data_IF_486493169511
#
_entry.id   IF_486493169511
#
_cell.length_a   1.000
_cell.length_b   1.000
_cell.length_c   1.000
_cell.angle_alpha   90.00
_cell.angle_beta   90.00
_cell.angle_gamma   90.00
#
_symmetry.space_group_name_H-M   'P 1'
#
loop_
_entity.id
_entity.type
_entity.pdbx_description
1 polymer ?
#
# COMPACT_ATOMS: atom_id res chain seq x y z
N UNK A 1 -2.96 21.09 -20.56
CA UNK A 1 -3.45 21.49 -19.26
C UNK A 1 -4.58 20.16 -18.66
N UNK A 2 -5.20 20.44 -19.13
CA UNK A 2 -6.13 19.00 -18.95
C UNK A 2 -6.09 17.78 -19.37
N UNK A 3 -5.39 17.37 -20.73
CA UNK A 3 -5.13 16.31 -20.82
C UNK A 3 -3.31 15.41 -20.20
N UNK A 4 -2.72 16.23 -19.68
CA UNK A 4 -1.57 16.37 -18.66
C UNK A 4 -2.05 16.01 -17.31
N UNK A 5 -2.81 16.55 -16.90
CA UNK A 5 -3.79 16.13 -15.62
C UNK A 5 -3.80 15.04 -15.37
N UNK A 6 -4.97 14.24 -16.40
CA UNK A 6 -5.44 12.67 -16.82
C UNK A 6 -4.30 11.87 -16.54
N UNK A 7 -3.79 12.09 -17.60
CA UNK A 7 -2.52 11.10 -17.39
C UNK A 7 -1.62 11.47 -16.16
N UNK A 8 -1.44 12.33 -15.33
CA UNK A 8 -0.70 12.00 -14.13
C UNK A 8 -1.73 11.12 -13.42
N UNK A 9 -3.47 11.46 -13.60
CA UNK A 9 -3.78 10.78 -12.42
C UNK A 9 -3.90 9.38 -13.29
N UNK A 10 -3.58 8.87 -14.10
CA UNK A 10 -3.80 7.52 -14.29
C UNK A 10 -2.51 7.07 -14.05
N UNK A 11 -1.12 8.31 -14.03
CA UNK A 11 -0.17 7.72 -13.14
C UNK A 11 -0.27 7.31 -11.38
N UNK A 12 -1.25 8.27 -11.12
CA UNK A 12 -1.58 7.66 -9.62
C UNK A 12 -2.22 6.46 -9.30
N UNK A 13 -2.99 6.49 -10.40
CA UNK A 13 -3.54 4.62 -10.04
C UNK A 13 -2.91 3.37 -10.55
N UNK A 14 -2.10 3.51 -11.43
CA UNK A 14 -0.32 2.63 -11.81
C UNK A 14 0.00 2.40 -10.61
N UNK A 15 0.71 3.69 -9.93
CA UNK A 15 1.50 3.23 -8.70
C UNK A 15 0.61 2.91 -7.36
N UNK A 16 -0.83 3.26 -7.31
CA UNK A 16 -1.64 2.70 -6.86
C UNK A 16 -1.40 1.13 -6.52
N UNK A 17 -1.34 0.40 -7.68
CA UNK A 17 -1.70 -0.95 -8.06
C UNK A 17 -0.07 -1.39 -7.61
N UNK A 18 0.90 -0.96 -6.65
CA UNK A 18 1.83 -1.50 -6.03
C UNK A 18 1.93 -2.63 -4.70
N UNK A 19 2.73 -3.69 -5.10
CA UNK A 19 2.01 -4.55 -4.08
C UNK A 19 1.90 -4.54 -2.99
N UNK A 20 2.95 -3.45 -2.43
CA UNK A 20 3.38 -3.36 -0.98
C UNK A 20 2.04 -2.13 -0.41
N UNK A 21 1.59 -1.59 -1.32
CA UNK A 21 0.01 -0.21 -1.03
C UNK A 21 -1.05 -0.85 -1.10
N UNK A 22 -1.44 -2.26 -1.49
CA UNK A 22 -2.52 -3.11 -1.35
C UNK A 22 -2.16 -4.08 -0.08
N UNK A 23 -0.63 -4.75 -0.10
CA UNK A 23 -0.85 -5.43 1.13
C UNK A 23 -1.33 -4.62 1.93
N UNK A 24 -0.62 -3.30 2.17
CA UNK A 24 -0.82 -2.49 3.82
C UNK A 24 -2.55 -2.40 4.14
N UNK A 25 -3.44 -1.86 2.95
CA UNK A 25 -4.55 -1.67 2.84
C UNK A 25 -5.22 -3.18 3.13
N UNK A 26 -5.02 -4.12 2.69
CA UNK A 26 -5.65 -5.66 2.55
C UNK A 26 -5.39 -5.38 4.25
N UNK A 27 -4.01 -5.24 5.17
CA UNK A 27 -3.85 -5.72 6.39
C UNK A 27 -4.90 -4.78 7.19
N UNK A 28 -4.77 -3.86 7.10
CA UNK A 28 -6.14 -2.79 7.62
C UNK A 28 -7.48 -2.82 7.45
N UNK A 29 -7.77 -3.31 6.24
CA UNK A 29 -9.36 -3.64 5.75
C UNK A 29 -9.45 -5.03 6.50
N UNK A 30 -9.12 -6.19 6.43
CA UNK A 30 -9.29 -7.11 6.85
C UNK A 30 -9.73 -6.98 8.60
N UNK A 31 -11.23 -7.74 9.32
CA UNK A 31 -11.71 -7.50 10.45
C UNK A 31 -12.20 -5.95 10.89
N UNK A 32 -12.02 -5.76 9.58
CA UNK A 32 -12.98 -4.46 10.24
C UNK A 32 -14.40 -4.06 9.44
N UNK A 33 -15.11 -3.30 9.46
CA UNK A 33 -16.60 -3.02 9.36
C UNK A 33 -16.31 -1.92 7.82
N UNK A 34 -17.38 -1.38 7.39
CA UNK A 34 -17.03 -0.90 5.85
C UNK A 34 -16.55 0.62 6.25
N UNK A 35 -17.32 1.15 7.09
CA UNK A 35 -16.66 2.39 7.64
C UNK A 35 -15.22 2.58 8.14
N UNK A 36 -15.12 1.56 8.89
CA UNK A 36 -14.36 1.82 9.73
C UNK A 36 -12.39 1.66 8.22
N UNK A 37 -12.93 0.62 7.35
CA UNK A 37 -12.02 0.37 6.21
C UNK A 37 -11.73 1.74 5.52
N UNK A 38 -13.16 2.22 5.14
CA UNK A 38 -13.08 3.33 4.85
C UNK A 38 -12.35 4.57 5.01
N UNK A 39 -12.48 5.01 6.25
CA UNK A 39 -11.70 6.31 6.74
C UNK A 39 -10.28 5.44 6.98
N UNK A 40 -9.53 4.19 7.00
CA UNK A 40 -8.75 3.65 7.33
C UNK A 40 -7.64 4.17 5.82
N UNK A 41 -8.53 3.50 5.04
CA UNK A 41 -7.85 3.61 3.57
C UNK A 41 -7.63 5.57 3.19
N UNK A 42 -8.70 6.18 3.35
CA UNK A 42 -8.41 7.61 3.10
C UNK A 42 -7.49 8.15 3.95
N UNK A 43 -7.46 7.93 5.38
CA UNK A 43 -6.29 8.34 5.93
C UNK A 43 -5.05 7.87 5.16
N UNK A 44 -5.19 6.60 4.95
CA UNK A 44 -3.48 6.18 4.87
C UNK A 44 -3.19 7.18 2.75
N UNK A 45 -3.73 7.01 2.36
CA UNK A 45 -3.73 8.01 0.96
C UNK A 45 -3.81 9.28 1.00
N UNK A 46 -4.40 9.95 2.11
CA UNK A 46 -4.00 11.70 2.19
C UNK A 46 -2.66 11.65 2.67
N UNK A 47 -2.27 10.52 3.72
CA UNK A 47 -0.64 10.78 4.48
C UNK A 47 0.39 10.27 3.46
N UNK A 48 -0.40 9.59 2.48
CA UNK A 48 0.69 9.33 1.17
C UNK A 48 0.73 10.15 0.22
N UNK A 49 -0.04 10.73 -0.27
CA UNK A 49 -0.47 11.87 -1.02
C UNK A 49 0.69 13.09 -0.49
N UNK A 50 0.19 13.62 0.66
CA UNK A 50 0.81 14.67 1.97
C UNK A 50 2.48 14.64 1.59
N UNK A 51 2.90 13.39 1.91
CA UNK A 51 4.21 13.24 1.86
C UNK A 51 5.00 13.12 0.50
N UNK A 52 4.44 12.18 -0.41
CA UNK A 52 4.75 12.50 -1.69
C UNK A 52 4.98 14.33 -2.31
N UNK A 53 3.40 15.03 -2.16
CA UNK A 53 3.71 16.38 -2.07
C UNK A 53 5.13 17.03 -1.80
N UNK A 54 5.20 16.57 -0.28
CA UNK A 54 6.28 17.61 0.36
C UNK A 54 7.44 17.09 -0.13
N UNK A 55 7.80 15.69 -0.04
CA UNK A 55 9.47 15.37 -0.83
C UNK A 55 9.18 15.63 -2.20
N UNK A 56 8.15 15.97 -2.66
CA UNK A 56 8.57 16.28 -4.49
C UNK A 56 8.73 18.01 -4.41
N UNK A 57 8.31 18.26 -3.51
CA UNK A 57 8.65 19.73 -3.69
C UNK A 57 10.32 19.96 -3.45
N UNK A 58 10.52 19.35 -2.44
CA UNK A 58 11.89 19.40 -1.69
C UNK A 58 12.99 18.78 -2.90
N UNK A 59 12.70 17.69 -3.02
CA UNK A 59 13.62 17.22 -4.32
C UNK A 59 13.39 18.34 -5.76
N UNK A 60 12.53 18.32 -5.88
CA UNK A 60 12.71 20.23 -6.95
C UNK A 60 13.55 20.77 -6.82
N UNK A 61 14.03 21.34 -5.69
CA UNK A 61 15.26 22.31 -5.45
C UNK A 61 16.45 21.22 -5.10
N UNK A 62 16.53 20.40 -5.26
CA UNK A 62 17.97 19.53 -6.00
C UNK A 62 17.73 18.72 -6.78
N UNK A 63 19.10 18.80 -7.09
CA UNK A 63 20.11 17.94 -8.16
C UNK A 63 19.81 17.05 -7.94
N UNK A 64 19.28 15.72 -8.08
CA UNK A 64 19.18 14.04 -7.96
C UNK A 64 20.08 13.60 -8.69
N UNK A 65 21.18 12.90 -8.33
CA UNK A 65 22.22 11.86 -9.89
C UNK A 65 21.05 11.16 -9.84
N UNK A 66 21.36 10.57 -11.18
CA UNK A 66 20.54 8.97 -11.17
C UNK A 66 20.92 8.04 -10.37
N UNK A 67 22.54 7.91 -9.74
CA UNK A 67 22.76 6.84 -8.74
C UNK A 67 22.14 6.90 -7.71
N UNK A 68 22.16 7.96 -7.22
CA UNK A 68 20.94 8.19 -5.61
C UNK A 68 19.78 7.94 -5.74
N UNK A 69 19.24 7.95 -6.82
CA UNK A 69 17.75 7.64 -7.29
C UNK A 69 17.44 6.36 -7.42
N UNK A 70 18.77 5.52 -8.18
CA UNK A 70 18.79 4.25 -8.30
C UNK A 70 19.01 3.25 -6.76
N UNK A 71 19.87 4.13 -5.77
CA UNK A 71 20.09 3.48 -4.65
C UNK A 71 18.28 3.36 -3.66
N UNK A 72 17.24 4.48 -4.14
CA UNK A 72 15.97 4.39 -3.94
C UNK A 72 15.42 3.11 -4.60
N UNK A 73 15.59 2.68 -5.65
CA UNK A 73 15.00 1.40 -6.08
C UNK A 73 14.94 0.49 -5.39
N UNK A 74 16.24 0.16 -5.17
CA UNK A 74 17.24 -1.03 -4.85
C UNK A 74 16.45 -1.09 -3.03
N UNK A 75 16.36 -0.17 -2.68
CA UNK A 75 15.60 -0.48 -1.36
C UNK A 75 14.73 -0.62 -1.47
N UNK A 76 13.84 -0.25 -2.36
CA UNK A 76 12.29 -0.22 -2.49
C UNK A 76 12.12 -1.48 -2.53
N UNK A 77 12.63 -2.78 -3.90
CA UNK A 77 12.63 -3.87 -4.27
C UNK A 77 13.28 -4.54 -2.81
N UNK A 78 14.21 -4.18 -2.00
CA UNK A 78 14.80 -5.27 -0.90
C UNK A 78 13.71 -5.46 -0.07
N UNK A 79 12.65 -4.19 0.50
CA UNK A 79 12.00 -4.01 1.36
C UNK A 79 10.49 -4.94 0.73
N UNK A 80 10.35 -4.91 -0.36
CA UNK A 80 9.01 -5.90 -1.26
C UNK A 80 9.54 -7.01 -0.83
N UNK A 81 11.19 -7.52 -1.80
CA UNK A 81 11.21 -8.73 -1.52
C UNK A 81 10.90 -9.48 0.14
N UNK A 82 11.76 -8.76 0.71
CA UNK A 82 11.46 -8.56 2.52
C UNK A 82 10.27 -9.33 2.93
N UNK A 83 9.22 -8.30 2.67
CA UNK A 83 7.70 -8.63 3.21
C UNK A 83 7.23 -9.53 2.55
N UNK A 84 7.87 -9.70 1.10
CA UNK A 84 7.47 -11.39 0.27
C UNK A 84 7.87 -12.49 0.91
N UNK A 85 9.17 -12.51 1.67
CA UNK A 85 9.56 -13.46 2.24
C UNK A 85 8.98 -13.85 3.70
N UNK A 86 8.73 -12.39 4.63
CA UNK A 86 7.85 -12.70 5.88
C UNK A 86 6.54 -13.23 5.39
N UNK A 87 5.87 -12.97 4.00
CA UNK A 87 4.12 -13.55 4.20
C UNK A 87 4.78 -14.87 4.03
N UNK A 88 5.48 -15.51 2.84
CA UNK A 88 5.37 -16.85 3.09
C UNK A 88 6.29 -17.60 4.20
N UNK A 89 6.85 -16.87 5.13
CA UNK A 89 7.45 -17.44 5.57
C UNK A 89 6.21 -17.53 7.08
N UNK A 90 5.29 -16.56 7.14
CA UNK A 90 4.27 -16.88 8.01
C UNK A 90 3.17 -17.80 7.75
N UNK A 91 3.19 -18.16 6.57
CA UNK A 91 2.11 -19.34 6.05
C UNK A 91 2.87 -20.33 6.47
N UNK A 92 3.96 -20.99 6.32
CA UNK A 92 5.11 -21.77 6.07
C UNK A 92 5.48 -22.22 7.93
N UNK A 93 5.31 -21.39 8.40
CA UNK A 93 5.38 -21.30 10.10
C UNK A 93 4.22 -21.50 10.23
N UNK A 94 2.95 -21.91 10.07
CA UNK A 94 1.59 -21.79 10.60
C UNK A 94 1.34 -20.48 11.47
N UNK A 95 1.95 -19.41 11.54
CA UNK A 95 1.61 -18.28 12.67
C UNK A 95 0.51 -17.38 12.05
N UNK A 96 0.01 -17.86 11.02
CA UNK A 96 -1.51 -16.87 10.46
C UNK A 96 -2.64 -17.44 11.34
N UNK A 97 -3.20 -17.17 12.49
CA UNK A 97 -4.64 -17.59 12.81
C UNK A 97 -5.62 -16.51 12.46
N UNK A 98 -7.08 -17.58 12.89
CA UNK A 98 -8.10 -17.55 12.55
C UNK A 98 -8.76 -17.30 13.25
N UNK A 99 -9.47 -16.57 14.49
CA UNK A 99 -10.63 -16.78 15.13
C UNK A 99 -12.00 -15.97 14.74
N UNK A 100 -13.12 -16.81 15.18
CA UNK A 100 -14.21 -15.79 14.92
C UNK A 100 -14.97 -16.29 16.11
N UNK A 101 -15.61 -14.89 16.59
CA UNK A 101 -16.46 -14.59 17.22
C UNK A 101 -17.55 -13.87 16.81
N UNK A 102 -18.56 -13.37 17.68
CA UNK A 102 -20.07 -13.30 17.60
C UNK A 102 -20.18 -12.19 18.00
N UNK A 103 -20.49 -11.41 18.33
CA UNK A 103 -20.73 -9.67 18.79
C UNK A 103 -22.17 -8.67 18.34
N UNK A 104 -23.51 -9.03 19.09
CA UNK A 104 -24.34 -8.43 18.57
C UNK A 104 -24.95 -9.10 17.75
N UNK A 105 -24.82 -10.02 17.39
CA UNK A 105 -25.46 -10.95 16.42
C UNK A 105 -24.70 -10.70 14.64
N UNK A 106 -23.59 -10.04 14.77
CA UNK A 106 -22.38 -10.11 13.59
C UNK A 106 -21.32 -11.20 14.02
N UNK A 107 -21.41 -11.67 13.00
CA UNK A 107 -19.85 -12.94 12.78
C UNK A 107 -18.76 -11.26 12.53
N UNK A 108 -17.57 -12.14 13.76
CA UNK A 108 -16.38 -11.31 12.87
C UNK A 108 -15.31 -12.32 12.52
N UNK A 109 -14.62 -12.08 12.07
CA UNK A 109 -12.75 -12.78 11.99
C UNK A 109 -12.16 -12.26 11.74
N UNK A 110 -11.22 -12.27 12.82
CA UNK A 110 -9.99 -11.93 13.50
C UNK A 110 -8.71 -12.75 12.81
N UNK A 111 -8.14 -12.13 12.20
CA UNK A 111 -6.80 -12.75 11.40
C UNK A 111 -5.85 -12.06 12.12
N UNK A 112 -4.89 -13.02 12.78
CA UNK A 112 -3.74 -12.47 13.51
C UNK A 112 -2.43 -13.36 13.27
N UNK A 113 -1.20 -12.42 13.57
CA UNK A 113 0.01 -12.84 13.19
C UNK A 113 0.73 -13.31 14.19
N UNK A 114 1.57 -14.64 14.30
CA UNK A 114 2.15 -15.01 15.64
C UNK A 114 1.69 -15.91 16.30
N UNK A 115 2.15 -16.52 18.04
CA UNK A 115 1.41 -17.79 18.40
C UNK A 115 0.21 -16.85 19.09
N UNK A 116 -0.71 -17.53 19.49
CA UNK A 116 -1.92 -18.05 20.42
C UNK A 116 -1.21 -16.60 21.79
N UNK A 117 -1.80 -15.75 21.71
CA UNK A 117 -1.83 -15.11 22.57
C UNK A 117 -1.17 -13.99 22.75
N UNK A 118 -0.42 -13.34 21.70
CA UNK A 118 -0.06 -11.73 22.08
C UNK A 118 -0.68 -10.61 20.96
N UNK A 119 -1.25 -9.81 22.03
CA UNK A 119 -2.13 -8.51 21.81
C UNK A 119 -1.05 -7.45 21.68
N UNK A 120 -1.11 -6.56 20.88
CA UNK A 120 -0.41 -5.12 21.02
C UNK A 120 -1.62 -3.91 20.57
N UNK A 121 -1.65 -3.30 21.31
CA UNK A 121 -3.22 -2.58 21.08
C UNK A 121 -2.68 -1.16 20.08
N UNK A 122 -1.98 -1.34 19.17
CA UNK A 122 -1.34 -0.29 17.92
C UNK A 122 -2.96 -0.30 17.10
N UNK A 123 -3.91 0.49 17.50
CA UNK A 123 -4.85 0.58 16.86
C UNK A 123 -5.39 2.26 16.59
N UNK A 124 -4.94 2.62 14.88
CA UNK A 124 -5.60 3.27 14.30
C UNK A 124 -4.42 4.74 14.32
N UNK A 125 -3.85 4.81 15.17
CA UNK A 125 -2.64 6.02 14.89
C UNK A 125 -1.61 5.46 14.10
N UNK A 126 -1.53 4.01 13.34
CA UNK A 126 -0.68 4.02 12.55
C UNK A 126 -0.77 3.99 11.20
N UNK A 127 -2.34 4.30 10.67
CA UNK A 127 -2.36 4.16 9.27
C UNK A 127 -1.98 5.13 8.61
N UNK A 128 -2.41 6.39 8.76
CA UNK A 128 -1.68 7.50 8.61
C UNK A 128 -0.25 8.11 8.78
N UNK A 129 0.41 7.71 9.60
CA UNK A 129 1.92 7.62 9.93
C UNK A 129 2.21 6.41 9.19
N UNK A 130 1.68 5.17 8.48
CA UNK A 130 2.40 4.32 7.84
C UNK A 130 2.01 4.87 5.99
N UNK A 131 1.01 5.58 5.80
CA UNK A 131 1.09 6.39 4.29
C UNK A 131 2.12 7.44 4.73
N UNK A 132 2.25 8.49 5.67
CA UNK A 132 3.39 9.12 5.32
C UNK A 132 4.74 8.52 5.00
N UNK A 133 5.12 6.88 5.55
CA UNK A 133 6.43 6.53 5.42
C UNK A 133 6.67 5.71 4.56
N UNK A 134 5.26 5.42 3.93
CA UNK A 134 5.62 4.87 2.44
C UNK A 134 5.21 6.08 1.22
N UNK A 135 5.02 6.82 1.51
CA UNK A 135 5.28 8.00 0.53
C UNK A 135 6.42 8.29 0.24
N UNK A 136 7.38 8.46 1.55
CA UNK A 136 8.73 8.80 1.05
C UNK A 136 9.42 7.43 0.39
N UNK A 137 9.32 6.46 0.36
CA UNK A 137 9.34 5.48 -0.65
C UNK A 137 9.08 5.63 -2.60
N UNK A 138 7.97 6.06 -2.39
CA UNK A 138 6.79 5.58 -3.91
C UNK A 138 7.22 7.71 -4.56
N UNK A 139 8.82 8.38 -3.71
CA UNK A 139 8.93 9.96 -4.28
C UNK A 139 9.43 9.47 -5.99
N UNK A 140 10.16 8.76 -6.01
CA UNK A 140 11.41 8.53 -7.75
C UNK A 140 9.92 8.25 -8.68
N UNK A 141 9.26 7.26 -8.55
CA UNK A 141 8.09 7.06 -9.38
C UNK A 141 7.13 8.01 -9.77
N UNK A 142 6.73 8.58 -8.98
CA UNK A 142 6.50 10.22 -8.55
C UNK A 142 7.07 11.18 -9.19
N UNK A 143 7.92 11.18 -9.34
CA UNK A 143 8.59 12.70 -10.00
C UNK A 143 9.88 12.14 -11.07
N UNK A 144 9.99 10.61 -11.55
CA UNK A 144 10.40 10.67 -12.73
C UNK A 144 9.15 11.15 -13.65
N UNK A 145 7.34 10.39 -13.41
CA UNK A 145 7.03 10.73 -14.11
C UNK A 145 5.71 12.11 -14.05
N UNK A 146 6.27 13.39 -13.28
CA UNK A 146 5.91 14.33 -13.31
C UNK A 146 7.04 15.05 -14.19
N UNK A 147 8.62 14.53 -13.61
CA UNK A 147 9.75 15.60 -14.60
C UNK A 147 8.72 15.13 -16.20
N UNK A 148 8.94 14.05 -16.70
CA UNK A 148 8.59 13.78 -17.98
C UNK A 148 7.62 14.67 -18.91
N UNK A 149 6.82 14.18 -17.21
CA UNK A 149 5.59 15.28 -18.42
C UNK A 149 4.93 16.66 -18.24
N UNK A 150 5.64 17.23 -17.31
CA UNK A 150 5.41 18.73 -17.05
C UNK A 150 7.10 19.33 -17.39
N UNK A 151 8.00 19.16 -17.74
CA UNK A 151 9.06 19.82 -17.55
C UNK A 151 10.32 19.98 -15.98
N UNK A 152 9.62 19.84 -15.26
CA UNK A 152 10.58 19.65 -14.07
C UNK A 152 9.62 20.54 -13.16
N UNK A 153 8.61 21.53 -13.37
CA UNK A 153 7.99 22.10 -12.19
C UNK A 153 6.85 21.09 -11.70
N UNK A 154 6.90 20.69 -10.92
CA UNK A 154 5.71 20.22 -9.77
C UNK A 154 4.97 21.14 -9.10
N UNK A 155 3.45 20.89 -9.60
CA UNK A 155 2.68 21.75 -9.16
C UNK A 155 1.32 21.47 -8.43
N UNK A 156 1.14 22.52 -7.46
CA UNK A 156 -0.15 21.68 -6.85
C UNK A 156 -1.10 20.51 -7.34
N UNK A 157 -1.65 21.06 -8.61
CA UNK A 157 -2.82 20.53 -9.26
C UNK A 157 -2.11 18.72 -10.03
N UNK A 158 -0.87 18.55 -10.07
CA UNK A 158 -0.61 17.66 -10.57
C UNK A 158 -0.64 17.00 -9.40
N UNK A 159 -0.21 17.65 -8.02
CA UNK A 159 -0.18 16.32 -7.28
C UNK A 159 -1.41 15.90 -6.74
N UNK A 160 -2.25 16.72 -6.60
CA UNK A 160 -3.49 17.04 -6.45
C UNK A 160 -4.10 15.45 -7.40
N UNK A 161 -3.69 15.50 -8.68
CA UNK A 161 -4.23 14.44 -9.50
C UNK A 161 -3.34 13.26 -9.43
N UNK A 162 -2.59 13.66 -9.06
CA UNK A 162 -2.24 11.54 -8.60
C UNK A 162 -2.45 11.07 -7.48
N UNK A 163 -2.58 12.13 -6.05
CA UNK A 163 -3.07 11.75 -4.84
C UNK A 163 -4.73 11.25 -5.14
N UNK A 164 -5.44 11.90 -5.70
CA UNK A 164 -7.04 11.72 -6.77
C UNK A 164 -6.97 10.23 -6.94
N UNK A 165 -5.77 9.96 -8.24
CA UNK A 165 -5.84 8.45 -8.73
C UNK A 165 -5.13 7.44 -7.76
N UNK A 166 -4.76 7.68 -6.85
CA UNK A 166 -4.51 6.80 -5.72
C UNK A 166 -5.50 7.21 -4.93
N UNK A 167 -6.31 7.60 -4.05
CA UNK A 167 -7.04 7.50 -3.42
C UNK A 167 -8.21 6.82 -4.06
N UNK A 168 -8.63 6.94 -5.41
CA UNK A 168 -9.57 6.19 -6.20
C UNK A 168 -9.59 4.64 -5.89
N UNK A 169 -8.06 4.22 -6.30
CA UNK A 169 -8.14 2.38 -6.07
C UNK A 169 -7.61 2.46 -4.78
N UNK A 170 -6.97 2.89 -3.72
CA UNK A 170 -7.15 2.65 -2.13
C UNK A 170 -9.01 2.38 -1.75
N UNK A 171 -9.19 3.50 -1.87
CA UNK A 171 -10.96 3.33 -1.51
C UNK A 171 -11.33 2.24 -2.04
N UNK A 172 -11.50 2.11 -3.57
CA UNK A 172 -12.30 0.56 -4.09
C UNK A 172 -11.35 -0.68 -3.89
N UNK A 173 -10.23 -0.59 -3.47
CA UNK A 173 -9.71 -1.83 -3.10
C UNK A 173 -9.76 -2.41 -1.59
N UNK A 174 -10.05 -1.02 -0.94
CA UNK A 174 -10.57 -1.58 0.51
C UNK A 174 -12.00 -1.61 0.57
N UNK A 175 -12.96 -1.31 -0.43
CA UNK A 175 -13.82 -2.03 -0.52
C UNK A 175 -14.28 -3.74 -0.73
N UNK A 176 -13.44 -3.75 -2.16
CA UNK A 176 -12.60 -5.04 -2.24
C UNK A 176 -12.48 -5.74 -1.55
N UNK A 177 -11.82 -5.92 -0.03
CA UNK A 177 -10.81 -6.50 0.64
C UNK A 177 -12.00 -6.60 1.67
N UNK A 178 -12.76 -5.57 1.95
CA UNK A 178 -14.37 -5.67 2.41
C UNK A 178 -15.26 -6.87 2.30
N UNK A 179 -15.25 -6.81 1.12
CA UNK A 179 -15.69 -7.39 0.24
C UNK A 179 -15.28 -9.13 0.43
N UNK A 180 -14.56 -9.08 0.15
CA UNK A 180 -13.51 -10.53 -0.08
C UNK A 180 -13.58 -11.25 1.63
N UNK A 181 -13.42 -10.33 2.52
CA UNK A 181 -13.49 -10.74 4.14
C UNK A 181 -14.99 -11.29 4.73
N UNK A 182 -15.76 -10.64 3.49
CA UNK A 182 -17.47 -11.13 4.49
C UNK A 182 -17.47 -12.27 3.43
N UNK A 183 -16.97 -12.31 2.65
CA UNK A 183 -17.42 -13.86 2.25
C UNK A 183 -16.61 -14.80 1.35
N UNK A 184 -15.30 -14.04 1.48
CA UNK A 184 -14.30 -15.53 1.26
C UNK A 184 -13.02 -15.82 2.03
N UNK A 185 -12.68 -14.84 3.05
CA UNK A 185 -11.44 -15.33 3.92
C UNK A 185 -12.23 -15.94 5.44
N UNK A 186 -13.33 -16.66 5.16
CA UNK A 186 -14.17 -17.22 6.54
C UNK A 186 -13.34 -18.25 6.86
N UNK A 187 -12.54 -18.98 5.89
CA UNK A 187 -11.53 -20.29 6.34
C UNK A 187 -10.28 -19.88 6.04
N UNK A 188 -9.63 -20.50 7.01
CA UNK A 188 -8.23 -20.51 7.66
C UNK A 188 -6.94 -20.72 6.21
N UNK A 189 -7.21 -21.77 5.44
CA UNK A 189 -6.86 -22.16 4.21
C UNK A 189 -7.25 -20.95 2.97
N UNK A 190 -8.48 -20.30 2.91
CA UNK A 190 -8.58 -18.99 1.70
C UNK A 190 -7.63 -17.88 2.10
N UNK A 191 -6.96 -17.91 3.43
CA UNK A 191 -6.29 -16.49 4.25
C UNK A 191 -5.18 -17.22 3.90
N UNK A 192 -4.70 -18.63 3.83
CA UNK A 192 -3.14 -19.04 3.60
C UNK A 192 -2.66 -18.74 2.40
N UNK A 193 -3.83 -18.91 1.39
CA UNK A 193 -3.29 -18.77 -0.16
C UNK A 193 -3.39 -17.53 -0.26
N UNK A 194 -4.62 -16.59 0.30
CA UNK A 194 -4.13 -14.87 -0.10
C UNK A 194 -2.73 -14.59 0.39
N UNK A 195 -2.55 -14.99 1.20
CA UNK A 195 -1.13 -14.77 1.51
C UNK A 195 0.00 -15.05 1.15
N UNK A 196 -0.01 -16.40 0.86
CA UNK A 196 0.77 -17.02 -0.09
C UNK A 196 1.20 -16.47 -1.58
N UNK A 197 0.26 -16.28 -2.04
CA UNK A 197 -0.18 -15.13 -3.41
C UNK A 197 0.61 -14.11 -3.10
N UNK A 198 -0.24 -13.03 -2.52
CA UNK A 198 0.39 -11.82 -1.95
C UNK A 198 2.23 -11.50 -1.86
N UNK A 199 2.77 -12.98 -1.30
CA UNK A 199 4.01 -13.16 -0.91
C UNK A 199 4.76 -13.00 -2.31
N UNK A 200 3.97 -14.74 -3.30
CA UNK A 200 4.99 -14.42 -4.66
C UNK A 200 4.82 -13.33 -5.02
N UNK A 201 3.94 -12.84 -5.20
CA UNK A 201 3.68 -11.87 -6.24
C UNK A 201 4.89 -10.46 -5.60
N UNK A 202 5.23 -10.64 -4.22
CA UNK A 202 5.69 -9.57 -4.26
C UNK A 202 7.30 -9.78 -4.11
N UNK A 203 7.49 -11.01 -4.07
CA UNK A 203 9.31 -11.24 -4.80
C UNK A 203 8.83 -11.58 -6.13
N UNK A 204 8.32 -11.63 -7.58
CA UNK A 204 8.20 -11.78 -9.02
C UNK A 204 8.49 -9.85 -8.72
N UNK A 205 7.67 -9.40 -8.21
CA UNK A 205 7.69 -7.70 -8.42
C UNK A 205 8.82 -6.89 -7.94
N UNK A 206 9.28 -7.69 -6.80
CA UNK A 206 10.33 -6.54 -6.42
C UNK A 206 11.90 -7.67 -7.23
N UNK A 207 12.01 -8.77 -7.33
CA UNK A 207 13.03 -8.82 -7.96
C UNK A 207 13.08 -8.55 -9.74
N UNK A 208 11.82 -8.27 -9.73
CA UNK A 208 11.84 -7.73 -11.74
C UNK A 208 11.96 -6.34 -11.29
N UNK A 209 12.07 -5.83 -10.17
CA UNK A 209 12.64 -4.03 -10.47
C UNK A 209 14.25 -3.90 -9.98
N UNK A 210 14.96 -5.49 -9.64
CA UNK A 210 16.18 -5.58 -9.48
C UNK A 210 17.02 -5.84 -10.26
N UNK A 211 16.06 -6.63 -11.15
CA UNK A 211 16.46 -6.70 -12.64
C UNK A 211 16.33 -6.49 -13.96
N UNK A 212 15.66 -5.31 -14.19
CA UNK A 212 14.56 -4.87 -15.51
C UNK A 212 13.88 -5.61 -16.26
#
# INVERSE_FOLDING_TARGET
MELSLLVIFWYGILHAFGPDHLTVIADFSIGKNKKRTMMITMLFAVGHGLTLFLFAKLLETITLSDELLAYGDLISATVIIGMGLYLLFMVAMNRIQLRKHIHGNEEHVHIWFGKSHEHSKVDERSSFALGLLMGIGGVRGMLVTLGVVAGGAVNFSMVGAFTVGVMFIFMGFGMLIYYINKNFLRNITNVRRAFTAAGIISLVVGTNILIG
#
